data_IF_325904390219
#
_entry.id   IF_325904390219
#
_cell.length_a   1.000
_cell.length_b   1.000
_cell.length_c   1.000
_cell.angle_alpha   90.00
_cell.angle_beta   90.00
_cell.angle_gamma   90.00
#
_symmetry.space_group_name_H-M   'P 1'
#
loop_
_entity.id
_entity.type
_entity.pdbx_description
1 polymer ?
#
# COMPACT_ATOMS: atom_id res chain seq x y z
N UNK A 1 46.46 5.49 15.18
CA UNK A 1 45.88 4.15 15.17
C UNK A 1 44.45 4.30 15.83
N UNK A 2 43.69 5.36 15.22
CA UNK A 2 42.38 5.51 15.81
C UNK A 2 41.21 4.65 15.28
N UNK A 3 41.15 3.83 15.70
CA UNK A 3 39.78 2.97 15.06
C UNK A 3 38.29 3.64 15.17
N UNK A 4 38.42 4.30 13.71
CA UNK A 4 37.17 4.66 13.44
C UNK A 4 35.66 3.65 13.32
N UNK A 5 34.93 3.80 14.76
CA UNK A 5 33.76 3.15 14.36
C UNK A 5 33.29 3.02 13.45
N UNK A 6 32.96 2.00 12.39
CA UNK A 6 32.18 1.52 11.76
C UNK A 6 31.22 1.62 11.86
N UNK A 7 30.58 2.98 12.43
CA UNK A 7 29.14 3.02 12.59
C UNK A 7 28.27 2.81 11.14
N UNK A 8 28.46 1.03 10.60
CA UNK A 8 27.20 0.96 10.05
C UNK A 8 25.89 1.89 9.84
N UNK A 9 25.61 2.84 9.22
CA UNK A 9 24.78 2.81 9.05
C UNK A 9 23.39 2.13 9.38
N UNK A 10 22.46 1.93 10.58
CA UNK A 10 22.04 0.88 10.96
C UNK A 10 20.98 0.49 9.63
N UNK A 11 21.06 -0.32 8.73
CA UNK A 11 20.00 -0.25 7.54
C UNK A 11 19.20 -1.44 8.64
N UNK A 12 17.70 0.07 8.27
CA UNK A 12 16.20 -0.62 9.10
C UNK A 12 16.33 -1.69 8.45
N UNK A 13 16.08 -2.63 9.51
CA UNK A 13 15.42 -3.88 8.87
C UNK A 13 14.29 -4.23 9.46
N UNK A 14 13.31 -4.95 8.75
CA UNK A 14 11.96 -5.28 8.46
C UNK A 14 11.80 -5.62 10.64
N UNK A 15 12.48 -6.12 10.99
CA UNK A 15 12.37 -6.41 12.38
C UNK A 15 12.41 -5.28 13.32
N UNK A 16 13.79 -4.16 13.09
CA UNK A 16 13.35 -3.18 14.00
C UNK A 16 12.64 -2.31 13.46
N UNK A 17 11.74 -1.90 11.90
CA UNK A 17 10.84 -1.28 11.80
C UNK A 17 9.31 -2.18 12.40
N UNK A 18 9.68 -2.96 12.89
CA UNK A 18 8.08 -3.89 13.38
C UNK A 18 8.39 -3.26 14.63
N UNK A 19 9.68 -3.47 15.84
CA UNK A 19 9.59 -2.88 17.23
C UNK A 19 9.38 -2.02 17.12
N UNK A 20 9.87 -0.49 16.17
CA UNK A 20 9.34 0.76 15.96
C UNK A 20 7.97 0.89 16.28
N UNK A 21 7.41 0.32 15.43
CA UNK A 21 5.58 0.44 15.44
C UNK A 21 4.79 -0.32 16.82
N UNK A 22 5.69 -0.98 17.24
CA UNK A 22 5.26 -1.66 18.33
C UNK A 22 5.17 -0.85 19.44
N UNK A 23 6.48 0.00 19.67
CA UNK A 23 6.35 1.13 20.79
C UNK A 23 6.28 2.67 20.48
N UNK A 24 5.77 2.84 19.48
CA UNK A 24 5.13 3.76 19.36
C UNK A 24 4.33 3.98 18.02
N UNK A 25 3.30 3.52 18.33
CA UNK A 25 2.07 2.74 17.53
C UNK A 25 1.60 4.43 16.52
N UNK A 26 1.12 5.45 18.08
CA UNK A 26 0.66 6.96 17.20
C UNK A 26 1.05 7.07 16.58
N UNK A 27 3.32 7.39 16.94
CA UNK A 27 3.41 8.21 15.57
C UNK A 27 3.25 7.74 14.19
N UNK A 28 3.70 6.17 14.22
CA UNK A 28 3.39 5.76 12.96
C UNK A 28 2.22 5.61 12.36
N UNK A 29 1.13 5.14 13.13
CA UNK A 29 -0.41 5.19 12.44
C UNK A 29 -0.79 6.59 12.28
N UNK A 30 -1.21 7.09 13.13
CA UNK A 30 -1.91 8.40 13.36
C UNK A 30 -1.04 9.54 13.13
N UNK A 31 -0.22 9.86 13.57
CA UNK A 31 0.24 11.29 13.15
C UNK A 31 1.16 11.20 11.79
N UNK A 32 1.85 9.82 11.55
CA UNK A 32 2.35 9.62 9.94
C UNK A 32 1.19 8.94 9.38
N UNK A 33 -0.31 9.00 9.47
CA UNK A 33 -1.15 9.02 8.82
C UNK A 33 -1.23 8.93 7.60
N UNK A 34 -1.41 8.19 6.62
CA UNK A 34 -0.65 8.62 5.07
C UNK A 34 -1.76 8.74 4.30
N UNK A 35 -2.04 10.11 4.39
CA UNK A 35 -3.44 10.92 3.68
C UNK A 35 -2.91 10.66 2.26
N UNK A 36 -1.62 10.87 1.89
CA UNK A 36 -1.56 10.85 0.30
C UNK A 36 -2.37 9.55 -0.47
N UNK A 37 -1.35 8.43 0.26
CA UNK A 37 -2.20 7.27 -0.31
C UNK A 37 -3.89 6.90 0.14
N UNK A 38 -3.80 7.78 1.24
CA UNK A 38 -5.91 7.52 1.45
C UNK A 38 -6.70 8.62 0.40
N UNK A 39 -6.09 9.55 -0.05
CA UNK A 39 -6.81 10.39 -0.94
C UNK A 39 -6.77 9.97 -2.54
N UNK A 40 -5.99 9.61 -3.28
CA UNK A 40 -5.53 8.48 -4.30
C UNK A 40 -6.04 7.48 -4.14
N UNK A 41 -6.32 6.79 -3.33
CA UNK A 41 -7.10 5.31 -3.11
C UNK A 41 -8.47 5.66 -3.43
N UNK A 42 -8.69 6.34 -2.31
CA UNK A 42 -10.56 6.81 -2.42
C UNK A 42 -10.98 7.99 -3.45
N UNK A 43 -10.06 8.57 -4.40
CA UNK A 43 -10.73 9.06 -5.63
C UNK A 43 -10.25 7.72 -6.66
N UNK A 44 -9.43 7.21 -7.41
CA UNK A 44 -9.73 5.93 -8.13
C UNK A 44 -10.74 4.79 -7.69
N UNK A 45 -10.61 4.66 -6.47
CA UNK A 45 -11.84 3.77 -6.64
C UNK A 45 -13.66 4.23 -6.10
N UNK A 46 -13.63 4.83 -5.45
CA UNK A 46 -15.00 5.79 -5.57
C UNK A 46 -15.10 6.35 -6.98
N UNK A 47 -14.24 6.91 -8.03
CA UNK A 47 -14.76 6.49 -9.84
C UNK A 47 -14.73 5.38 -10.02
N UNK A 48 -14.48 4.29 -9.59
CA UNK A 48 -14.95 2.55 -9.97
C UNK A 48 -16.41 2.52 -9.45
N UNK A 49 -16.06 2.93 -8.35
CA UNK A 49 -17.72 2.07 -7.87
C UNK A 49 -19.03 3.19 -8.15
N UNK A 50 -18.71 4.68 -8.50
CA UNK A 50 -19.90 5.53 -9.28
C UNK A 50 -19.78 4.95 -10.60
N UNK A 51 -18.63 4.73 -11.49
CA UNK A 51 -19.47 4.26 -13.19
C UNK A 51 -19.49 2.59 -12.41
N UNK A 52 -19.43 2.16 -11.99
CA UNK A 52 -19.97 0.96 -12.26
C UNK A 52 -21.57 0.93 -11.52
N UNK A 53 -21.79 1.90 -10.80
CA UNK A 53 -23.80 1.71 -10.13
C UNK A 53 -24.47 2.83 -11.04
N UNK A 54 -23.73 3.51 -12.01
CA UNK A 54 -24.28 4.67 -12.51
C UNK A 54 -25.45 4.58 -13.41
N UNK A 55 -25.43 3.16 -14.05
CA UNK A 55 -26.99 2.20 -14.32
C UNK A 55 -28.06 2.06 -13.19
N UNK A 56 -27.52 2.36 -12.52
CA UNK A 56 -28.74 2.00 -11.35
C UNK A 56 -29.17 2.95 -10.93
N UNK A 57 -28.69 4.09 -11.49
CA UNK A 57 -29.54 5.62 -11.00
C UNK A 57 -28.29 6.30 -10.59
N UNK A 58 -28.39 7.73 -10.21
CA UNK A 58 -27.37 8.71 -9.64
C UNK A 58 -27.09 8.75 -8.10
N UNK A 59 -28.79 8.33 -7.54
CA UNK A 59 -28.61 8.08 -6.03
C UNK A 59 -27.71 7.00 -5.51
N UNK A 60 -28.03 5.40 -6.11
CA UNK A 60 -27.32 4.54 -5.83
C UNK A 60 -25.78 4.90 -5.99
N UNK A 61 -25.44 5.13 -6.91
CA UNK A 61 -24.00 5.62 -7.38
C UNK A 61 -22.95 6.61 -6.40
N UNK A 62 -23.94 7.48 -6.08
CA UNK A 62 -23.30 8.49 -4.90
C UNK A 62 -23.30 8.09 -4.07
N UNK A 63 -24.32 7.10 -3.56
CA UNK A 63 -24.15 6.73 -2.08
C UNK A 63 -23.16 5.39 -1.86
N UNK A 64 -22.77 4.61 -2.98
CA UNK A 64 -21.91 3.75 -3.04
C UNK A 64 -20.36 4.42 -3.47
N UNK A 65 -20.14 5.60 -4.53
CA UNK A 65 -18.95 6.36 -4.30
C UNK A 65 -18.71 6.70 -2.57
N UNK A 66 -19.75 7.26 -1.79
CA UNK A 66 -19.58 8.25 -0.70
C UNK A 66 -18.93 6.74 0.75
N UNK A 67 -19.59 5.76 0.39
CA UNK A 67 -19.26 5.01 1.63
C UNK A 67 -17.80 4.06 0.90
N UNK A 68 -17.35 3.96 0.16
CA UNK A 68 -16.17 3.24 -0.46
C UNK A 68 -15.23 4.58 0.03
N UNK A 69 -15.43 5.32 -0.17
CA UNK A 69 -14.42 6.99 0.33
C UNK A 69 -14.16 6.97 1.66
N UNK A 70 -15.60 6.62 1.99
CA UNK A 70 -15.24 7.29 3.78
C UNK A 70 -14.32 5.91 4.46
N UNK A 71 -14.63 4.51 3.70
CA UNK A 71 -14.29 3.33 3.97
C UNK A 71 -12.50 3.66 3.85
N UNK A 72 -12.66 3.88 2.50
CA UNK A 72 -10.98 3.61 1.91
C UNK A 72 -9.99 4.62 2.46
N UNK A 73 -10.12 5.85 2.69
CA UNK A 73 -9.89 6.87 3.52
C UNK A 73 -9.08 6.45 4.70
N UNK A 74 -10.04 5.75 5.84
CA UNK A 74 -9.42 5.18 6.67
C UNK A 74 -8.01 4.19 6.62
N UNK A 75 -8.34 3.05 5.77
CA UNK A 75 -8.00 1.81 5.42
C UNK A 75 -6.83 2.10 4.64
N UNK A 76 -6.86 2.85 3.70
CA UNK A 76 -5.95 2.93 3.03
C UNK A 76 -4.72 4.23 3.55
N UNK A 77 -5.18 5.30 4.44
CA UNK A 77 -3.91 6.01 5.18
C UNK A 77 -3.34 5.09 6.03
N UNK A 78 -3.82 4.15 6.42
CA UNK A 78 -3.34 2.87 7.86
C UNK A 78 -2.44 2.22 6.98
N UNK A 79 -3.04 1.70 6.23
CA UNK A 79 -2.14 0.33 5.28
C UNK A 79 -1.11 1.51 4.35
N UNK A 80 -1.59 2.71 3.88
CA UNK A 80 -0.12 3.51 3.69
C UNK A 80 0.62 3.97 4.64
N UNK A 81 0.56 3.85 6.05
CA UNK A 81 1.47 4.45 6.87
C UNK A 81 2.63 2.95 7.12
N UNK A 82 2.02 1.99 7.09
CA UNK A 82 2.85 0.73 7.37
C UNK A 82 3.69 0.24 6.15
N UNK A 83 3.01 0.21 4.99
CA UNK A 83 4.21 0.39 4.36
C UNK A 83 4.94 1.35 3.48
N UNK A 84 4.73 2.60 4.30
CA UNK A 84 5.86 3.80 4.66
C UNK A 84 6.59 3.40 5.18
N UNK A 85 6.34 2.66 6.68
CA UNK A 85 7.18 1.98 7.86
C UNK A 85 8.40 1.28 6.85
N UNK A 86 7.76 0.55 6.30
CA UNK A 86 8.87 -0.79 5.48
C UNK A 86 9.69 -0.14 4.09
N UNK A 87 9.43 1.23 3.65
CA UNK A 87 10.05 1.64 2.39
C UNK A 87 11.32 2.07 2.49
N UNK A 88 11.90 1.71 3.80
CA UNK A 88 13.37 2.58 3.62
C UNK A 88 14.41 0.96 4.61
N UNK A 89 13.45 -0.27 4.69
CA UNK A 89 14.16 -1.26 4.87
C UNK A 89 14.61 -2.27 4.29
N UNK A 90 15.68 -2.89 4.33
CA UNK A 90 17.17 -3.56 4.09
C UNK A 90 17.36 -4.99 4.66
N UNK A 91 17.03 -6.11 3.72
CA UNK A 91 17.16 -6.18 2.39
C UNK A 91 15.56 -5.56 1.79
N UNK A 92 15.63 -5.08 0.48
CA UNK A 92 14.54 -4.63 -0.43
C UNK A 92 14.04 -6.34 -0.43
N UNK A 93 13.97 -7.22 -0.78
CA UNK A 93 13.02 -8.37 -1.05
C UNK A 93 12.58 -8.67 0.44
N UNK A 94 13.05 -8.83 1.37
CA UNK A 94 12.33 -9.17 2.53
C UNK A 94 11.27 -8.12 2.83
N UNK A 95 11.49 -7.11 2.73
CA UNK A 95 10.43 -6.21 2.68
C UNK A 95 9.46 -5.47 2.47
N UNK A 96 9.68 -6.02 0.85
CA UNK A 96 8.88 -6.40 0.01
C UNK A 96 7.95 -7.62 0.30
N UNK A 97 8.41 -8.87 0.46
CA UNK A 97 8.00 -9.96 0.91
C UNK A 97 6.56 -9.58 2.19
N UNK A 98 7.59 -8.88 3.06
CA UNK A 98 6.55 -8.71 4.36
C UNK A 98 5.38 -7.79 4.33
N UNK A 99 5.34 -6.68 3.15
CA UNK A 99 4.70 -5.98 2.81
C UNK A 99 3.47 -6.20 1.78
N UNK A 100 3.81 -7.20 0.74
CA UNK A 100 3.32 -8.10 0.03
C UNK A 100 1.99 -9.08 0.52
N UNK A 101 2.76 -9.67 1.66
CA UNK A 101 2.33 -10.68 2.21
C UNK A 101 1.55 -10.53 3.46
N UNK A 102 1.80 -9.65 4.75
CA UNK A 102 1.86 -9.71 6.23
C UNK A 102 0.67 -8.97 5.97
N UNK A 103 0.47 -7.74 5.33
CA UNK A 103 -0.33 -6.51 5.37
C UNK A 103 -1.70 -6.95 4.85
N UNK A 104 -1.66 -7.49 3.34
CA UNK A 104 -2.52 -7.99 2.92
C UNK A 104 -3.28 -8.94 3.85
N UNK A 105 -2.49 -10.28 4.66
CA UNK A 105 -3.04 -11.07 5.33
C UNK A 105 -3.78 -10.61 6.34
N UNK A 106 -3.51 -9.65 7.11
CA UNK A 106 -4.27 -9.08 8.23
C UNK A 106 -5.54 -9.13 7.91
N UNK A 107 -5.04 -8.17 6.81
CA UNK A 107 -6.51 -7.47 6.18
C UNK A 107 -7.99 -8.61 5.95
N UNK A 108 -7.33 -9.35 5.17
CA UNK A 108 -7.72 -10.57 4.75
C UNK A 108 -8.54 -11.51 5.69
N UNK A 109 -7.63 -11.41 6.48
CA UNK A 109 -7.79 -12.84 7.78
C UNK A 109 -9.38 -11.67 8.63
N UNK A 110 -9.52 -10.27 8.75
CA UNK A 110 -10.75 -9.75 9.69
C UNK A 110 -11.83 -9.90 8.71
N UNK A 111 -11.78 -9.64 7.31
CA UNK A 111 -12.82 -9.56 6.07
C UNK A 111 -13.15 -11.04 5.97
N UNK A 112 -12.34 -11.44 5.85
CA UNK A 112 -12.88 -13.06 6.01
C UNK A 112 -14.30 -13.44 7.73
N UNK A 113 -12.89 -13.14 8.43
CA UNK A 113 -13.99 -13.15 9.80
C UNK A 113 -15.38 -12.65 9.65
N UNK A 114 -15.56 -11.28 9.32
CA UNK A 114 -16.90 -10.12 9.38
C UNK A 114 -17.72 -10.95 8.39
N UNK A 115 -17.02 -11.55 7.38
CA UNK A 115 -18.40 -11.98 6.38
C UNK A 115 -18.09 -13.66 6.58
N UNK A 116 -17.97 -14.34 7.40
CA UNK A 116 -18.08 -15.11 7.92
C UNK A 116 -19.34 -15.34 8.74
N UNK A 117 -19.54 -14.34 9.48
CA UNK A 117 -20.25 -14.21 10.88
C UNK A 117 -21.94 -13.69 10.32
N UNK A 118 -21.18 -12.84 8.60
CA UNK A 118 -22.64 -11.94 8.24
C UNK A 118 -22.59 -13.05 6.95
N UNK A 119 -22.86 -14.20 6.98
CA UNK A 119 -23.37 -15.29 5.60
C UNK A 119 -23.20 -14.53 4.45
N UNK A 120 -21.91 -14.37 4.39
CA UNK A 120 -22.16 -13.65 2.52
C UNK A 120 -22.13 -14.25 1.61
N UNK A 121 -23.28 -14.84 0.66
CA UNK A 121 -22.75 -15.35 -0.52
C UNK A 121 -21.79 -15.18 -1.28
N UNK A 122 -21.22 -16.45 -2.01
CA UNK A 122 -19.92 -16.25 -2.76
C UNK A 122 -18.31 -15.82 -2.01
N UNK A 123 -17.96 -15.95 -0.92
CA UNK A 123 -17.16 -15.47 0.14
C UNK A 123 -16.04 -15.28 -0.63
N UNK A 124 -15.56 -16.87 -0.50
CA UNK A 124 -14.36 -17.11 -1.23
C UNK A 124 -13.89 -16.51 -2.54
N UNK A 125 -14.72 -15.86 -3.64
CA UNK A 125 -14.55 -15.27 -4.97
C UNK A 125 -14.51 -14.18 -4.78
N UNK A 126 -15.06 -13.48 -3.74
CA UNK A 126 -14.71 -11.89 -3.33
C UNK A 126 -13.50 -12.10 -2.75
N UNK A 127 -13.20 -12.73 -2.05
CA UNK A 127 -11.91 -12.55 -0.58
C UNK A 127 -10.56 -12.46 -2.25
N UNK A 128 -10.86 -13.83 -2.93
CA UNK A 128 -9.80 -14.37 -4.22
C UNK A 128 -9.33 -12.35 -4.88
N UNK A 129 -10.71 -12.31 -4.88
CA UNK A 129 -10.25 -10.87 -6.49
C UNK A 129 -10.01 -9.70 -5.23
N UNK A 130 -10.67 -9.74 -3.86
CA UNK A 130 -9.78 -8.41 -3.08
C UNK A 130 -8.15 -8.67 -2.92
N UNK A 131 -7.87 -10.18 -2.80
CA UNK A 131 -6.68 -10.28 -2.24
C UNK A 131 -5.84 -9.97 -3.80
N UNK A 132 -5.85 -10.20 -4.81
CA UNK A 132 -4.89 -9.76 -6.19
C UNK A 132 -5.07 -8.33 -5.93
N UNK A 133 -6.69 -7.61 -5.90
CA UNK A 133 -6.08 -6.11 -6.02
C UNK A 133 -4.90 -5.63 -5.13
N UNK A 134 -5.93 -6.01 -3.75
CA UNK A 134 -4.70 -5.98 -2.50
C UNK A 134 -3.26 -5.42 -2.81
N UNK A 135 -2.63 -7.19 -3.03
CA UNK A 135 -1.58 -7.57 -3.55
C UNK A 135 -0.81 -6.17 -4.63
N UNK A 136 -1.79 -6.16 -5.76
CA UNK A 136 -1.20 -5.17 -6.40
C UNK A 136 -1.04 -3.64 -6.35
N UNK A 137 -2.09 -3.02 -5.07
CA UNK A 137 -1.97 -1.88 -4.86
C UNK A 137 -1.37 -1.66 -4.01
N UNK A 138 -0.88 -2.79 -3.21
CA UNK A 138 0.06 -2.62 -1.98
C UNK A 138 1.77 -2.58 -2.41
N UNK A 139 1.60 -3.41 -3.54
CA UNK A 139 2.98 -3.47 -4.04
C UNK A 139 3.41 -1.82 -5.12
N UNK A 140 2.47 -1.53 -5.71
CA UNK A 140 2.40 -0.19 -6.52
C UNK A 140 2.70 0.39 -5.64
N UNK A 141 2.01 0.57 -4.44
CA UNK A 141 2.23 1.93 -2.90
C UNK A 141 3.62 1.83 -2.47
N UNK A 142 4.43 0.66 -2.14
CA UNK A 142 5.71 0.21 -1.99
C UNK A 142 6.53 0.52 -2.48
N UNK A 143 6.34 0.78 -3.68
CA UNK A 143 6.97 1.13 -5.27
C UNK A 143 7.16 2.76 -5.11
N UNK A 144 5.62 3.26 -5.14
CA UNK A 144 5.99 4.53 -5.11
C UNK A 144 6.69 5.21 -3.82
N UNK A 145 6.36 4.62 -2.56
CA UNK A 145 7.17 5.37 -1.75
C UNK A 145 8.52 4.95 -1.61
N UNK A 146 9.07 3.75 -2.24
CA UNK A 146 10.46 4.01 -2.10
C UNK A 146 11.14 4.98 -2.66
N UNK A 147 10.41 5.49 -3.99
CA UNK A 147 10.68 6.44 -4.94
C UNK A 147 10.41 7.72 -4.27
N UNK A 148 10.42 7.55 -2.93
CA UNK A 148 9.92 9.08 -2.49
C UNK A 148 8.39 9.27 -2.60
N UNK A 149 7.41 9.15 -3.43
CA UNK A 149 6.20 9.39 -4.21
C UNK A 149 4.83 8.96 -3.42
N UNK A 150 4.17 9.25 -2.60
CA UNK A 150 3.07 9.30 -1.91
C UNK A 150 3.79 8.81 -0.16
N UNK A 151 4.52 9.81 -0.24
CA UNK A 151 5.34 10.27 1.41
C UNK A 151 4.67 11.06 2.09
N UNK A 152 4.78 11.02 3.34
CA UNK A 152 4.13 11.71 4.44
C UNK A 152 5.04 11.82 5.34
N UNK A 153 5.10 13.28 6.42
CA UNK A 153 5.86 13.38 7.43
C UNK A 153 6.79 14.79 6.87
N UNK A 154 7.94 14.56 7.78
CA UNK A 154 9.10 15.73 8.13
C UNK A 154 10.15 15.94 6.48
N UNK A 155 9.69 14.57 5.56
CA UNK A 155 10.15 15.34 4.65
C UNK A 155 9.26 15.01 3.40
N UNK A 156 8.54 15.60 3.20
CA UNK A 156 7.16 15.61 2.68
C UNK A 156 7.44 16.59 0.94
N UNK A 157 7.67 15.88 -0.23
CA UNK A 157 7.23 16.49 -1.75
C UNK A 157 6.00 17.11 -1.57
N UNK A 158 5.48 17.81 -2.18
CA UNK A 158 4.16 18.32 -2.19
C UNK A 158 2.86 17.29 -3.00
N UNK A 159 2.14 17.23 -2.69
CA UNK A 159 1.25 15.95 -3.31
C UNK A 159 1.16 16.29 -5.24
N UNK A 160 0.98 17.55 -5.55
CA UNK A 160 0.96 18.01 -6.51
C UNK A 160 2.17 17.58 -7.40
N UNK A 161 3.64 17.13 -6.98
CA UNK A 161 4.72 16.98 -7.43
C UNK A 161 5.21 15.53 -7.47
N UNK A 162 3.95 14.94 -6.32
CA UNK A 162 3.73 13.12 -6.58
C UNK A 162 3.30 13.02 -7.77
N UNK A 163 1.75 13.80 -8.13
CA UNK A 163 0.88 13.84 -9.17
C UNK A 163 2.05 13.99 -10.60
N UNK A 164 3.14 14.88 -10.54
CA UNK A 164 2.98 14.52 -11.98
C UNK A 164 4.33 13.61 -12.24
N UNK A 165 5.19 13.23 -10.96
CA UNK A 165 5.91 11.92 -11.03
C UNK A 165 4.91 10.92 -11.47
N UNK A 166 3.79 10.82 -11.22
CA UNK A 166 3.27 9.71 -11.07
C UNK A 166 3.10 8.99 -12.70
N UNK A 167 3.01 9.24 -13.48
CA UNK A 167 3.19 8.72 -14.75
C UNK A 167 4.14 7.79 -15.34
N UNK A 168 5.38 8.53 -14.80
CA UNK A 168 6.96 7.65 -14.84
C UNK A 168 7.01 6.51 -13.56
N UNK A 169 6.04 6.50 -12.45
CA UNK A 169 5.84 5.88 -11.15
C UNK A 169 5.11 4.36 -11.99
N UNK A 170 4.49 4.90 -12.17
CA UNK A 170 3.25 3.98 -13.28
C UNK A 170 3.85 3.06 -14.36
N UNK A 171 4.39 3.83 -15.17
CA UNK A 171 5.64 3.21 -16.48
C UNK A 171 6.37 2.20 -15.55
N UNK A 172 6.98 2.74 -14.94
CA UNK A 172 8.42 2.27 -14.38
C UNK A 172 7.59 0.69 -13.65
N UNK A 173 6.50 0.86 -12.58
CA UNK A 173 6.22 -0.31 -11.95
C UNK A 173 5.56 -1.46 -13.13
N UNK A 174 5.01 -1.01 -14.21
CA UNK A 174 4.66 -2.13 -15.09
C UNK A 174 5.53 -2.70 -16.18
N UNK A 175 7.01 -2.03 -15.77
CA UNK A 175 7.85 -2.68 -16.81
C UNK A 175 9.01 -3.26 -15.87
N UNK A 176 9.03 -3.14 -14.43
CA UNK A 176 9.35 -4.24 -13.51
C UNK A 176 9.27 -5.63 -13.75
N UNK A 177 7.90 -5.58 -13.47
CA UNK A 177 7.21 -6.77 -12.74
C UNK A 177 7.59 -8.10 -14.41
N UNK A 178 7.55 -7.62 -15.65
CA UNK A 178 7.79 -8.26 -16.66
C UNK A 178 9.15 -8.37 -16.74
N UNK A 179 10.29 -7.30 -16.88
CA UNK A 179 11.49 -7.86 -17.10
C UNK A 179 12.11 -8.59 -16.19
N UNK A 180 11.83 -8.20 -14.63
CA UNK A 180 12.15 -9.52 -13.72
C UNK A 180 11.43 -10.86 -14.24
N UNK A 181 10.79 -10.86 -14.32
CA UNK A 181 9.90 -12.84 -15.32
C UNK A 181 10.64 -12.71 -16.06
N UNK A 182 11.25 -12.09 -16.96
CA UNK A 182 12.65 -12.41 -18.43
C UNK A 182 13.30 -12.41 -17.77
N UNK A 183 13.95 -11.87 -16.59
CA UNK A 183 15.41 -12.03 -16.27
C UNK A 183 15.25 -13.35 -15.91
N UNK A 184 14.32 -13.36 -15.09
CA UNK A 184 14.24 -14.80 -14.47
C UNK A 184 14.03 -16.27 -15.36
N UNK A 185 13.29 -16.33 -16.24
CA UNK A 185 13.02 -16.80 -17.30
C UNK A 185 14.66 -17.17 -18.68
N UNK A 186 15.27 -16.04 -18.35
CA UNK A 186 16.29 -16.11 -19.31
C UNK A 186 17.98 -16.08 -18.60
N UNK A 187 18.08 -16.44 -17.53
CA UNK A 187 18.73 -16.70 -16.79
C UNK A 187 20.07 -15.52 -16.58
N UNK A 188 19.72 -14.26 -16.99
CA UNK A 188 20.05 -12.93 -17.32
C UNK A 188 20.17 -12.31 -15.55
N UNK A 189 20.95 -12.50 -14.80
CA UNK A 189 21.14 -11.65 -13.69
C UNK A 189 22.10 -10.73 -13.73
#
# INVERSE_FOLDING_TARGET
MRLQPDQAQARLTVGSAIRNIWHDPWTYLVLRWNWKSAVTSAMIRGMIFFFANLTSGLRAATFALLADVAFRMVVSGFYGSLTQAFRRCEPVWVATLFVMLVLPASSHAIEYAVHSLRGTPQLARSIRISICFTIIATLFNYYAMRRGVLVVGESRRSFGQDLKDMPKIIGGFLVIGPLTLWRLATGRR
#
